data_IF_877334449197
#
_entry.id   IF_877334449197
#
_cell.length_a   1.000
_cell.length_b   1.000
_cell.length_c   1.000
_cell.angle_alpha   90.00
_cell.angle_beta   90.00
_cell.angle_gamma   90.00
#
_symmetry.space_group_name_H-M   'P 1'
#
loop_
_entity.id
_entity.type
_entity.pdbx_description
1 polymer ?
#
# COMPACT_ATOMS: atom_id res chain seq x y z
N UNK A 1 43.05 13.82 17.99
CA UNK A 1 42.87 13.93 17.05
C UNK A 1 42.16 13.40 15.83
N UNK A 2 40.57 13.96 15.57
CA UNK A 2 39.98 13.59 15.11
C UNK A 2 39.83 13.30 13.71
N UNK A 3 39.63 12.63 13.00
CA UNK A 3 39.28 12.16 11.55
C UNK A 3 38.47 13.16 11.09
N UNK A 4 39.33 13.96 9.99
CA UNK A 4 37.67 14.81 9.41
C UNK A 4 36.93 13.99 8.81
N UNK A 5 35.81 13.71 8.42
CA UNK A 5 34.84 13.06 7.53
C UNK A 5 34.91 14.02 6.95
N UNK A 6 35.60 13.68 5.52
CA UNK A 6 35.28 14.54 4.33
C UNK A 6 34.62 13.90 3.46
N UNK A 7 33.68 15.21 3.92
CA UNK A 7 32.16 15.13 3.34
C UNK A 7 32.53 14.90 1.43
N UNK A 8 32.73 14.42 1.02
CA UNK A 8 32.55 13.98 -0.44
C UNK A 8 31.04 14.50 -1.08
N UNK A 9 30.67 15.51 -0.70
CA UNK A 9 29.91 16.41 -1.18
C UNK A 9 30.01 16.49 -3.05
N UNK A 10 30.16 16.03 -3.50
CA UNK A 10 30.54 16.12 -5.07
C UNK A 10 28.99 17.01 -5.58
N UNK A 11 28.87 18.19 -6.45
CA UNK A 11 28.03 18.90 -6.51
C UNK A 11 26.99 18.48 -7.24
N UNK A 12 26.35 17.41 -7.01
CA UNK A 12 24.79 16.72 -6.53
C UNK A 12 24.08 17.41 -5.85
N UNK A 13 23.19 17.77 -6.27
CA UNK A 13 22.09 18.41 -5.66
C UNK A 13 21.60 17.55 -4.45
N UNK A 14 21.18 17.46 -3.01
CA UNK A 14 20.51 16.88 -2.15
C UNK A 14 19.28 16.05 -2.81
N UNK A 15 18.52 16.51 -3.70
CA UNK A 15 17.14 16.40 -3.98
C UNK A 15 17.72 14.87 -5.56
N UNK A 16 18.31 15.23 -5.83
CA UNK A 16 18.89 14.23 -6.86
C UNK A 16 19.32 12.82 -6.51
N UNK A 17 20.40 12.88 -5.13
CA UNK A 17 21.12 11.88 -3.62
C UNK A 17 19.34 11.29 -3.52
N UNK A 18 18.32 12.06 -3.34
CA UNK A 18 17.41 11.91 -2.41
C UNK A 18 16.44 10.75 -2.99
N UNK A 19 16.23 11.36 -4.93
CA UNK A 19 15.70 10.82 -5.61
C UNK A 19 15.93 9.13 -6.11
N UNK A 20 17.39 9.49 -6.19
CA UNK A 20 18.28 7.81 -7.07
C UNK A 20 18.04 7.04 -5.26
N UNK A 21 18.05 7.51 -4.34
CA UNK A 21 17.85 6.78 -3.21
C UNK A 21 16.31 5.75 -3.40
N UNK A 22 15.57 7.03 -3.07
CA UNK A 22 14.09 6.44 -3.37
C UNK A 22 13.95 5.41 -4.43
N UNK A 23 14.55 5.38 -5.58
CA UNK A 23 14.17 4.92 -6.95
C UNK A 23 14.86 3.44 -6.59
N UNK A 24 15.76 3.51 -6.38
CA UNK A 24 16.68 2.02 -6.08
C UNK A 24 16.45 1.87 -4.79
N UNK A 25 15.37 2.17 -3.78
CA UNK A 25 15.09 1.48 -2.70
C UNK A 25 13.64 0.67 -2.85
N UNK A 26 12.91 1.43 -3.93
CA UNK A 26 11.14 1.26 -4.47
C UNK A 26 11.43 0.21 -5.41
N UNK A 27 11.94 0.18 -6.58
CA UNK A 27 12.47 -0.46 -7.96
C UNK A 27 13.07 -1.76 -7.29
N UNK A 28 11.98 -2.73 -7.57
CA UNK A 28 11.90 -4.22 -7.08
C UNK A 28 12.19 -5.16 -8.59
N UNK A 29 12.45 -4.32 -9.42
CA UNK A 29 12.73 -5.04 -10.62
C UNK A 29 13.95 -5.85 -11.17
N UNK A 30 14.62 -6.84 -10.33
CA UNK A 30 15.94 -7.28 -10.30
C UNK A 30 16.82 -7.28 -9.36
N UNK A 31 17.86 -7.31 -9.69
CA UNK A 31 19.25 -6.63 -8.22
C UNK A 31 19.31 -4.91 -8.24
N UNK A 32 20.17 -4.75 -7.19
CA UNK A 32 20.41 -3.96 -6.58
C UNK A 32 21.37 -2.64 -7.77
N UNK A 33 22.36 -3.46 -8.36
CA UNK A 33 23.29 -2.51 -9.63
C UNK A 33 22.14 -2.39 -10.67
N UNK A 34 21.09 -3.63 -10.98
CA UNK A 34 20.06 -2.74 -11.89
C UNK A 34 19.42 -1.46 -11.68
N UNK A 35 18.94 -1.70 -10.55
CA UNK A 35 17.96 -0.69 -9.81
C UNK A 35 18.78 0.55 -9.85
N UNK A 36 19.78 0.34 -9.55
CA UNK A 36 21.06 1.96 -9.19
C UNK A 36 21.50 2.38 -10.49
N UNK A 37 21.59 1.60 -11.97
CA UNK A 37 21.28 2.28 -13.21
C UNK A 37 20.08 2.82 -13.56
N UNK A 38 18.92 2.12 -13.38
CA UNK A 38 17.41 2.76 -13.28
C UNK A 38 17.61 4.16 -12.87
N UNK A 39 17.80 3.90 -11.32
CA UNK A 39 18.07 5.32 -10.65
C UNK A 39 19.06 6.56 -10.63
N UNK A 40 20.00 6.29 -11.56
CA UNK A 40 20.92 7.31 -11.99
C UNK A 40 20.45 7.59 -12.82
N UNK A 41 19.21 6.66 -14.50
CA UNK A 41 18.96 7.37 -15.23
C UNK A 41 17.86 8.36 -15.04
N UNK A 42 16.75 8.11 -13.98
CA UNK A 42 16.11 9.30 -13.54
C UNK A 42 16.36 10.15 -12.67
N UNK A 43 17.97 10.10 -12.14
CA UNK A 43 18.24 11.14 -11.80
C UNK A 43 18.88 11.94 -12.32
N UNK A 44 18.99 11.64 -13.71
CA UNK A 44 18.95 12.85 -14.89
C UNK A 44 20.56 12.63 -15.44
N UNK A 45 20.98 11.04 -15.50
CA UNK A 45 21.87 10.82 -16.44
C UNK A 45 23.30 10.60 -15.83
N UNK A 46 22.98 11.22 -14.55
CA UNK A 46 24.58 10.78 -13.88
C UNK A 46 25.14 9.33 -13.50
N UNK A 47 25.99 8.79 -13.78
CA UNK A 47 26.60 7.35 -13.30
C UNK A 47 26.89 7.23 -12.31
N UNK A 48 26.17 7.38 -11.08
CA UNK A 48 26.34 7.13 -9.78
C UNK A 48 26.24 5.88 -9.17
N UNK A 49 26.91 5.53 -8.77
CA UNK A 49 27.77 4.34 -7.92
C UNK A 49 26.94 4.37 -6.25
N UNK A 50 26.46 3.16 -6.40
CA UNK A 50 26.10 3.47 -4.87
C UNK A 50 26.85 3.65 -3.62
N UNK A 51 28.16 3.56 -3.89
CA UNK A 51 28.83 4.30 -2.82
C UNK A 51 29.21 5.90 -2.95
N UNK A 52 28.72 6.68 -4.14
CA UNK A 52 28.50 7.86 -4.33
C UNK A 52 27.64 8.40 -3.01
N UNK A 53 26.16 7.84 -3.05
CA UNK A 53 25.12 7.91 -2.54
C UNK A 53 24.88 7.88 -1.05
N UNK A 54 24.98 5.97 -0.99
CA UNK A 54 25.39 5.81 0.45
C UNK A 54 26.89 5.63 1.65
N UNK A 55 26.70 6.09 2.52
CA UNK A 55 28.42 5.58 2.96
C UNK A 55 28.23 4.41 3.36
N UNK A 56 29.13 3.50 3.26
CA UNK A 56 29.52 2.81 4.01
C UNK A 56 29.28 2.79 5.87
N UNK A 57 29.42 1.44 6.43
CA UNK A 57 29.81 1.72 7.82
C UNK A 57 30.51 0.84 8.37
N UNK A 58 31.20 0.68 9.78
CA UNK A 58 32.35 -0.33 9.96
C UNK A 58 31.93 -1.41 10.48
N UNK A 59 30.63 -2.17 9.30
CA UNK A 59 29.89 -3.75 9.28
C UNK A 59 29.68 -3.64 8.21
N UNK A 60 29.52 -2.66 7.24
CA UNK A 60 28.41 -3.03 6.44
C UNK A 60 28.89 -1.98 5.16
N UNK A 61 29.35 -2.38 4.14
CA UNK A 61 29.17 -1.69 2.52
C UNK A 61 28.15 -0.88 2.41
N UNK A 62 28.26 -0.11 1.21
CA UNK A 62 27.15 1.05 0.89
C UNK A 62 25.88 0.13 0.19
N UNK A 63 26.26 -0.34 -0.33
CA UNK A 63 25.63 -1.44 -1.22
C UNK A 63 24.46 -2.62 -0.06
N UNK A 64 25.33 -3.42 0.75
CA UNK A 64 24.20 -4.20 2.17
C UNK A 64 23.24 -3.14 2.66
N UNK A 65 23.60 -1.89 3.48
CA UNK A 65 22.84 -0.68 4.03
C UNK A 65 22.16 -0.56 2.60
N UNK A 66 22.03 -0.25 1.18
CA UNK A 66 21.01 -0.43 0.53
C UNK A 66 20.04 -1.33 0.42
N UNK A 67 20.17 -2.17 0.83
CA UNK A 67 19.46 -3.60 -0.02
C UNK A 67 18.92 -4.16 1.48
N UNK A 68 19.66 -3.83 2.31
CA UNK A 68 18.62 -3.57 4.03
C UNK A 68 17.47 -2.91 3.65
N UNK A 69 17.55 -1.79 3.40
CA UNK A 69 16.32 -0.53 3.27
C UNK A 69 15.36 -1.13 1.81
N UNK A 70 16.05 -2.02 0.69
CA UNK A 70 15.03 -2.78 -0.39
C UNK A 70 14.17 -3.59 0.38
N UNK A 71 14.81 -4.67 1.41
CA UNK A 71 14.02 -5.76 1.87
C UNK A 71 12.96 -5.20 3.07
N UNK A 72 12.70 -4.05 3.69
CA UNK A 72 12.34 -3.46 4.61
C UNK A 72 11.19 -3.00 4.10
N UNK A 73 11.26 -1.95 2.58
CA UNK A 73 10.35 -1.40 1.93
C UNK A 73 9.62 -2.38 1.63
N UNK A 74 10.04 -3.60 0.94
CA UNK A 74 9.22 -4.80 0.58
C UNK A 74 8.36 -5.52 1.92
N UNK A 75 9.02 -5.75 2.92
CA UNK A 75 8.45 -6.09 3.94
C UNK A 75 7.09 -5.16 4.42
N UNK A 76 7.31 -3.57 4.67
CA UNK A 76 6.20 -2.57 4.79
C UNK A 76 5.05 -3.22 3.78
N UNK A 77 5.32 -2.87 2.68
CA UNK A 77 4.31 -3.37 1.93
C UNK A 77 3.84 -4.48 2.20
N UNK A 78 4.13 -5.33 2.22
CA UNK A 78 3.39 -6.51 2.37
C UNK A 78 2.76 -6.66 3.79
N UNK A 79 3.07 -6.11 4.97
CA UNK A 79 2.59 -5.64 6.13
C UNK A 79 1.30 -5.01 6.11
N UNK A 80 1.46 -3.88 5.48
CA UNK A 80 0.55 -2.86 5.08
C UNK A 80 -1.09 -3.58 4.42
N UNK A 81 -0.53 -3.81 3.40
CA UNK A 81 -1.28 -4.89 2.70
C UNK A 81 -2.10 -5.94 3.37
N UNK A 82 -1.41 -6.73 4.31
CA UNK A 82 -1.53 -7.68 4.99
C UNK A 82 -2.47 -7.33 5.91
N UNK A 83 -2.63 -5.96 6.76
CA UNK A 83 -3.40 -5.41 7.43
C UNK A 83 -4.61 -4.90 6.93
N UNK A 84 -4.55 -4.30 5.45
CA UNK A 84 -6.14 -3.95 4.98
C UNK A 84 -6.82 -5.31 3.96
N UNK A 85 -6.03 -6.34 3.99
CA UNK A 85 -6.76 -7.68 3.34
C UNK A 85 -6.11 -9.03 3.87
N UNK A 86 -6.94 -8.71 5.08
CA UNK A 86 -6.49 -10.49 6.17
C UNK A 86 -7.18 -11.57 5.28
N UNK A 87 -8.04 -11.16 5.03
CA UNK A 87 -9.18 -12.68 4.10
C UNK A 87 -8.11 -12.70 2.35
N UNK A 88 -7.93 -12.02 1.80
CA UNK A 88 -7.64 -12.36 1.00
C UNK A 88 -6.01 -13.05 1.17
N UNK A 89 -5.04 -12.23 1.71
CA UNK A 89 -4.12 -12.96 2.57
C UNK A 89 -4.35 -14.41 2.75
N UNK A 90 -5.12 -14.63 3.73
CA UNK A 90 -5.66 -15.54 3.94
C UNK A 90 -6.34 -16.90 2.99
N UNK A 91 -6.75 -17.02 2.13
CA UNK A 91 -6.94 -17.72 1.04
C UNK A 91 -6.49 -17.86 0.54
N UNK A 92 -4.87 -16.75 -0.37
CA UNK A 92 -4.41 -17.19 -0.92
C UNK A 92 -3.04 -17.64 -0.32
N UNK A 93 -3.02 -17.49 0.78
CA UNK A 93 -1.41 -17.87 1.63
C UNK A 93 -0.34 -16.59 1.62
N UNK A 94 0.46 -17.11 2.27
CA UNK A 94 1.54 -15.88 2.70
C UNK A 94 2.02 -15.96 1.52
N UNK A 95 3.16 -16.63 0.88
CA UNK A 95 3.82 -16.28 -0.19
C UNK A 95 3.07 -16.05 -1.53
N UNK A 96 2.33 -16.71 -1.80
CA UNK A 96 1.22 -16.29 -3.20
C UNK A 96 0.83 -14.83 -2.52
N UNK A 97 0.28 -14.43 -1.30
CA UNK A 97 0.08 -13.02 -1.55
C UNK A 97 1.24 -11.96 -1.39
N UNK A 98 2.44 -12.22 -0.88
CA UNK A 98 3.27 -11.36 -0.92
C UNK A 98 3.93 -11.47 -2.62
N UNK A 99 3.86 -12.42 -3.34
CA UNK A 99 4.05 -11.91 -5.05
C UNK A 99 2.83 -11.36 -5.64
N UNK A 100 1.35 -11.33 -4.92
CA UNK A 100 0.45 -10.35 -5.29
C UNK A 100 1.15 -8.95 -5.44
N UNK A 101 1.42 -8.84 -4.19
CA UNK A 101 1.85 -7.37 -3.35
C UNK A 101 3.18 -6.87 -4.16
N UNK A 102 3.63 -7.71 -4.93
CA UNK A 102 5.08 -6.93 -5.27
C UNK A 102 4.67 -7.19 -6.48
N UNK A 103 3.34 -7.78 -7.21
CA UNK A 103 3.44 -7.34 -8.67
C UNK A 103 2.12 -6.39 -8.74
N UNK A 104 1.40 -6.00 -8.25
CA UNK A 104 0.42 -4.61 -7.50
C UNK A 104 1.70 -3.69 -7.39
N UNK A 105 2.74 -3.78 -6.32
CA UNK A 105 3.31 -2.79 -5.93
C UNK A 105 3.98 -1.79 -7.49
N UNK A 106 4.83 -2.80 -8.42
CA UNK A 106 5.26 -2.90 -9.71
C UNK A 106 4.70 -1.72 -10.77
N UNK A 107 2.78 -2.28 -10.71
CA UNK A 107 1.66 -1.15 -11.85
C UNK A 107 1.79 -0.39 -11.16
N UNK A 108 1.35 -0.16 -9.39
CA UNK A 108 1.03 0.96 -8.61
C UNK A 108 2.07 1.40 -7.57
N UNK A 109 3.05 1.75 -7.68
CA UNK A 109 4.22 2.56 -7.09
C UNK A 109 3.64 2.83 -6.22
N UNK A 110 3.69 3.29 -4.64
CA UNK A 110 3.28 4.28 -3.78
C UNK A 110 4.06 5.69 -3.69
N UNK A 111 2.89 6.52 -4.07
CA UNK A 111 3.44 7.63 -4.04
C UNK A 111 3.38 8.72 -3.01
N UNK A 112 2.98 8.39 -1.95
CA UNK A 112 2.83 9.07 -0.57
C UNK A 112 3.52 8.14 0.00
N UNK A 113 3.96 9.49 1.19
CA UNK A 113 4.68 9.09 2.72
C UNK A 113 4.53 8.11 3.17
N UNK A 114 3.16 7.80 3.74
CA UNK A 114 2.13 6.80 4.16
C UNK A 114 1.53 5.81 3.45
N UNK A 115 1.26 4.77 3.50
CA UNK A 115 0.62 3.38 2.89
C UNK A 115 -0.72 3.58 3.12
N UNK A 116 -1.18 3.92 3.92
CA UNK A 116 -2.44 4.60 4.32
C UNK A 116 -3.58 3.69 3.07
N UNK A 117 -3.38 4.59 1.75
CA UNK A 117 -4.46 4.17 0.41
C UNK A 117 -3.16 3.55 -0.67
N UNK A 118 -2.32 2.75 0.00
CA UNK A 118 -1.53 2.16 -1.00
C UNK A 118 -2.24 1.08 -1.62
N UNK A 119 -3.72 0.32 -0.94
CA UNK A 119 -4.62 -0.93 -1.33
C UNK A 119 -5.44 -0.33 -2.06
N UNK A 120 -5.99 1.08 -1.93
CA UNK A 120 -7.08 1.37 -2.70
C UNK A 120 -7.40 0.92 -3.75
N UNK A 121 -6.55 0.55 -4.94
CA UNK A 121 -6.46 -0.36 -6.14
C UNK A 121 -6.52 -1.78 -6.12
N UNK A 122 -5.89 -2.44 -5.08
CA UNK A 122 -5.58 -3.60 -4.98
C UNK A 122 -7.28 -4.54 -5.94
N UNK A 123 -8.45 -4.28 -5.19
CA UNK A 123 -9.39 -4.79 -6.09
C UNK A 123 -9.58 -4.64 -7.77
N UNK A 124 -9.03 -3.42 -8.20
CA UNK A 124 -8.98 -3.32 -9.47
C UNK A 124 -8.10 -3.83 -10.11
N UNK A 125 -6.45 -4.11 -9.60
CA UNK A 125 -5.84 -5.03 -10.34
C UNK A 125 -6.32 -6.21 -9.88
N UNK A 126 -7.10 -7.05 -9.18
CA UNK A 126 -7.65 -8.16 -9.33
C UNK A 126 -8.41 -8.40 -9.97
N UNK A 127 -9.35 -7.82 -9.91
CA UNK A 127 -10.68 -7.78 -11.29
C UNK A 127 -9.26 -7.74 -12.63
N UNK A 128 -8.26 -7.31 -13.22
CA UNK A 128 -7.82 -7.62 -14.12
C UNK A 128 -7.25 -8.76 -14.55
N UNK A 129 -6.27 -9.12 -13.47
CA UNK A 129 -5.67 -10.56 -13.16
C UNK A 129 -6.53 -11.32 -12.45
N UNK A 130 -7.60 -11.44 -12.70
CA UNK A 130 -8.77 -12.76 -11.71
C UNK A 130 -8.28 -13.96 -12.79
N UNK A 131 -8.02 -13.94 -13.79
CA UNK A 131 -7.36 -15.75 -14.71
C UNK A 131 -6.27 -15.96 -14.33
N UNK A 132 -5.38 -15.35 -13.47
CA UNK A 132 -3.93 -15.85 -13.06
C UNK A 132 -4.29 -16.57 -11.61
N UNK A 133 -5.07 -16.53 -10.74
CA UNK A 133 -5.05 -17.07 -9.76
C UNK A 133 -6.45 -17.90 -9.63
N UNK A 134 -6.36 -18.94 -8.68
CA UNK A 134 -7.25 -20.01 -8.31
C UNK A 134 -8.31 -19.26 -7.74
N UNK A 135 -9.79 -19.36 -7.92
CA UNK A 135 -11.02 -18.98 -7.25
C UNK A 135 -10.22 -17.43 -7.86
N UNK A 136 -10.17 -16.67 -8.78
CA UNK A 136 -9.99 -15.30 -8.82
C UNK A 136 -11.05 -14.31 -8.36
N UNK A 137 -12.05 -14.73 -9.05
CA UNK A 137 -13.65 -14.10 -9.02
C UNK A 137 -13.67 -13.92 -7.50
N UNK A 138 -13.69 -15.18 -6.60
CA UNK A 138 -14.01 -14.56 -5.51
C UNK A 138 -12.75 -14.07 -4.61
N UNK A 139 -11.64 -13.87 -5.22
CA UNK A 139 -10.43 -13.07 -4.38
C UNK A 139 -10.28 -11.31 -4.54
N UNK A 140 -11.67 -10.84 -6.05
CA UNK A 140 -11.87 -10.00 -6.21
C UNK A 140 -13.13 -9.70 -5.51
N UNK A 141 -13.93 -10.53 -5.21
CA UNK A 141 -15.21 -10.06 -4.35
C UNK A 141 -14.76 -9.61 -2.88
N UNK A 142 -13.53 -10.59 -2.13
CA UNK A 142 -13.33 -10.55 -1.07
C UNK A 142 -12.15 -9.12 -0.87
N UNK A 143 -11.83 -8.85 -1.90
CA UNK A 143 -10.70 -7.78 -2.19
C UNK A 143 -11.57 -6.31 -1.91
N UNK A 144 -12.54 -6.07 -2.61
CA UNK A 144 -13.70 -5.36 -3.05
C UNK A 144 -14.05 -5.33 -1.34
N UNK A 145 -15.16 -6.44 -0.57
CA UNK A 145 -15.63 -6.38 0.46
C UNK A 145 -14.36 -5.32 1.72
N UNK A 146 -13.17 -5.89 1.60
CA UNK A 146 -12.41 -5.41 2.80
C UNK A 146 -12.09 -3.78 1.98
N UNK A 147 -11.86 -3.58 0.92
CA UNK A 147 -11.54 -2.51 0.88
C UNK A 147 -12.87 -1.36 1.05
N UNK A 148 -13.85 -1.52 1.03
CA UNK A 148 -14.87 -1.12 1.82
C UNK A 148 -15.36 -0.90 2.78
N UNK A 149 -14.78 -1.92 3.33
CA UNK A 149 -14.86 -1.90 4.99
C UNK A 149 -13.89 -1.10 5.78
N UNK A 150 -12.65 -0.87 4.55
CA UNK A 150 -11.42 -0.31 5.05
C UNK A 150 -11.81 1.80 4.71
N UNK A 151 -12.34 1.77 3.72
CA UNK A 151 -13.23 3.15 3.37
C UNK A 151 -13.65 3.36 4.78
N UNK A 152 -15.17 2.91 4.82
CA UNK A 152 -16.42 2.49 5.92
C UNK A 152 -15.72 3.33 6.98
N UNK A 153 -14.58 2.13 7.54
CA UNK A 153 -14.04 2.58 8.78
C UNK A 153 -13.20 4.04 8.67
N UNK A 154 -12.51 4.28 7.23
CA UNK A 154 -11.81 5.69 7.61
C UNK A 154 -12.86 6.98 7.22
N UNK A 155 -13.94 6.59 6.82
CA UNK A 155 -15.08 7.96 6.60
C UNK A 155 -15.19 8.91 7.29
N UNK A 156 -15.52 10.12 7.30
CA UNK A 156 -15.40 11.24 8.27
C UNK A 156 -16.57 11.16 9.16
N UNK A 157 -16.36 11.41 10.38
CA UNK A 157 -17.74 11.10 11.42
C UNK A 157 -18.96 12.02 11.09
N UNK A 158 -20.23 11.43 10.96
CA UNK A 158 -21.21 12.21 10.48
C UNK A 158 -21.97 12.50 11.71
N UNK A 159 -22.92 13.60 11.34
CA UNK A 159 -24.02 13.52 12.48
C UNK A 159 -24.86 12.70 12.56
N UNK A 160 -25.09 11.51 13.50
CA UNK A 160 -26.47 10.69 13.12
C UNK A 160 -27.68 11.66 14.10
N UNK A 161 -28.77 11.63 13.14
CA UNK A 161 -29.96 11.65 13.95
C UNK A 161 -30.22 10.60 15.30
N UNK A 162 -30.43 10.90 16.70
CA UNK A 162 -30.81 10.41 17.44
C UNK A 162 -32.47 10.03 17.22
N UNK A 163 -32.29 9.16 18.20
CA UNK A 163 -34.00 8.22 18.26
C UNK A 163 -34.87 9.75 18.67
N UNK A 164 -34.35 10.80 19.82
CA UNK A 164 -35.48 11.51 19.92
C UNK A 164 -35.82 12.89 18.81
N UNK A 165 -34.78 12.89 18.17
CA UNK A 165 -35.05 13.73 17.42
C UNK A 165 -35.68 13.55 16.04
N UNK A 166 -35.11 11.90 15.82
CA UNK A 166 -36.31 11.53 14.76
C UNK A 166 -37.89 11.09 15.44
N UNK A 167 -38.31 10.99 16.20
CA UNK A 167 -39.55 10.93 17.22
C UNK A 167 -40.13 12.40 17.24
N UNK A 168 -39.42 13.32 17.37
CA UNK A 168 -40.05 14.93 17.46
C UNK A 168 -40.34 15.31 15.83
N UNK A 169 -39.77 14.89 14.75
CA UNK A 169 -41.05 15.10 13.64
C UNK A 169 -41.72 14.67 13.34
N UNK A 170 -42.64 15.55 12.81
CA UNK A 170 -44.00 16.07 12.35
C UNK A 170 -44.25 14.92 11.18
N UNK A 171 -45.61 14.05 11.72
CA UNK A 171 -45.73 12.96 10.57
C UNK A 171 -45.84 13.86 8.96
N UNK A 172 -46.72 14.98 9.07
CA UNK A 172 -46.46 15.13 8.10
C UNK A 172 -45.29 15.88 7.42
N UNK A 173 -44.31 15.87 7.91
CA UNK A 173 -43.11 16.61 7.20
C UNK A 173 -42.18 15.14 6.86
N UNK A 174 -42.38 14.01 6.66
CA UNK A 174 -41.97 12.71 6.47
C UNK A 174 -41.69 12.73 5.27
N UNK A 175 -43.17 13.51 4.25
CA UNK A 175 -43.18 13.35 2.91
C UNK A 175 -42.38 14.38 2.18
N UNK A 176 -41.88 14.89 2.90
CA UNK A 176 -40.64 16.10 2.44
C UNK A 176 -39.31 16.29 3.18
N UNK A 177 -39.04 14.99 3.98
CA UNK A 177 -38.40 14.87 4.70
C UNK A 177 -36.91 14.18 3.70
N UNK A 178 -35.84 14.56 3.85
CA UNK A 178 -34.56 13.97 2.33
C UNK A 178 -33.62 13.71 3.57
N UNK A 179 -33.41 12.02 4.14
CA UNK A 179 -32.43 11.13 4.57
C UNK A 179 -31.22 11.11 3.91
N UNK A 180 -30.37 12.00 3.99
CA UNK A 180 -28.64 11.46 3.76
C UNK A 180 -28.21 10.50 4.50
N UNK A 181 -27.83 9.43 3.42
CA UNK A 181 -26.83 8.45 4.32
C UNK A 181 -25.15 8.96 5.25
N UNK A 182 -25.13 7.97 5.81
CA UNK A 182 -24.06 8.41 6.53
C UNK A 182 -22.49 8.13 5.51
N UNK A 183 -21.45 8.70 5.39
CA UNK A 183 -20.35 8.50 4.71
C UNK A 183 -20.32 7.35 4.50
N UNK A 184 -19.73 6.78 5.59
CA UNK A 184 -19.77 5.23 6.01
C UNK A 184 -20.35 3.93 5.35
N UNK A 185 -21.04 4.40 4.72
CA UNK A 185 -22.32 3.57 4.20
C UNK A 185 -22.01 3.22 2.51
N UNK A 186 -21.11 1.59 2.45
CA UNK A 186 -21.30 1.09 1.38
C UNK A 186 -22.03 0.21 1.02
N UNK A 187 -22.51 0.33 -0.31
CA UNK A 187 -23.30 -0.60 -0.78
C UNK A 187 -22.77 -1.82 -1.95
N UNK A 188 -22.48 -2.78 -1.98
CA UNK A 188 -21.85 -3.83 -2.54
C UNK A 188 -22.69 -4.91 -3.24
N UNK A 189 -22.23 -5.17 -4.20
CA UNK A 189 -22.64 -6.10 -5.46
C UNK A 189 -21.37 -7.12 -5.09
N UNK A 190 -21.85 -8.44 -4.62
CA UNK A 190 -20.97 -9.23 -4.77
C UNK A 190 -21.55 -10.66 -5.36
N UNK A 191 -20.76 -11.48 -6.20
CA UNK A 191 -20.93 -12.60 -6.83
C UNK A 191 -20.75 -14.19 -5.94
N UNK A 192 -20.00 -13.65 -4.87
CA UNK A 192 -19.67 -15.03 -4.12
C UNK A 192 -20.02 -14.15 -2.27
N UNK A 193 -20.07 -15.21 -1.78
CA UNK A 193 -20.43 -15.25 -0.27
C UNK A 193 -19.12 -14.90 0.46
N UNK A 194 -18.92 -13.84 0.95
CA UNK A 194 -17.35 -13.32 1.72
C UNK A 194 -17.71 -13.05 3.50
N UNK A 195 -19.12 -13.61 3.37
CA UNK A 195 -18.82 -13.54 4.95
C UNK A 195 -18.46 -14.57 6.10
N UNK A 196 -18.36 -16.06 5.15
CA UNK A 196 -17.57 -16.76 6.53
C UNK A 196 -16.22 -16.90 6.27
N UNK A 197 -15.24 -16.31 5.08
CA UNK A 197 -13.97 -16.25 4.92
C UNK A 197 -13.73 -15.24 5.83
N UNK A 198 -14.08 -14.02 6.06
CA UNK A 198 -14.06 -12.80 7.12
C UNK A 198 -14.22 -13.41 8.51
N UNK A 199 -15.01 -14.62 8.77
CA UNK A 199 -14.90 -14.85 10.13
C UNK A 199 -14.10 -15.98 10.37
N UNK A 200 -13.55 -16.40 9.36
CA UNK A 200 -12.38 -17.30 9.22
C UNK A 200 -10.78 -16.62 9.69
N UNK A 201 -10.84 -15.42 9.35
CA UNK A 201 -9.94 -14.53 9.05
C UNK A 201 -9.22 -13.81 10.30
N UNK A 202 -10.58 -13.57 11.22
CA UNK A 202 -10.78 -12.86 12.45
C UNK A 202 -10.75 -14.20 13.61
N UNK A 203 -10.61 -15.39 12.99
CA UNK A 203 -10.27 -16.38 14.45
C UNK A 203 -8.92 -16.62 14.41
N UNK A 204 -8.26 -16.79 13.35
CA UNK A 204 -6.72 -17.01 12.83
C UNK A 204 -5.97 -15.90 14.14
N UNK A 205 -6.52 -14.95 14.32
CA UNK A 205 -5.76 -13.50 14.45
C UNK A 205 -5.73 -13.33 16.35
#
# INVERSE_FOLDING_TARGET
>A
MKPDAKTAGSGLGLERLQGWLQTAITDQGGSLEEAAVRASAAAGGADLAVEDVAAPSERLSAAERVQIYRKMYVARLVEALADDYSTVRLHLGAEAFRKLVLAYAAEHPSRSYTLARFGDLLPHYLARHAGEYSEGDLLVDLARFEAALNRAFDAEPAETLDMETVQRIPLEAWTHTRLVPSPALELLELEHEVGSHLQAAQDEE
#
